data_IF_794399518788
#
_entry.id   IF_794399518788
#
_cell.length_a   1.000
_cell.length_b   1.000
_cell.length_c   1.000
_cell.angle_alpha   90.00
_cell.angle_beta   90.00
_cell.angle_gamma   90.00
#
_symmetry.space_group_name_H-M   'P 1'
#
loop_
_entity.id
_entity.type
_entity.pdbx_description
1 polymer ?
#
# COMPACT_ATOMS: atom_id res chain seq x y z
N UNK A 1 -24.02 -32.93 8.62
CA UNK A 1 -23.31 -33.56 8.77
C UNK A 1 -22.17 -34.39 9.92
N UNK A 2 -22.13 -35.77 9.75
CA UNK A 2 -21.23 -36.38 10.89
C UNK A 2 -20.51 -36.94 10.02
N UNK A 3 -19.45 -37.30 10.89
CA UNK A 3 -18.17 -38.30 10.57
C UNK A 3 -18.70 -39.36 10.79
N UNK A 4 -18.63 -40.96 10.11
CA UNK A 4 -19.79 -42.36 10.01
C UNK A 4 -18.11 -43.44 10.35
N UNK A 5 -17.45 -42.66 8.94
CA UNK A 5 -16.47 -44.14 9.66
C UNK A 5 -14.99 -43.40 8.72
N UNK A 6 -13.75 -43.90 9.21
CA UNK A 6 -12.65 -43.82 8.35
C UNK A 6 -12.20 -44.85 7.63
N UNK A 7 -11.98 -45.11 6.55
CA UNK A 7 -11.15 -46.65 6.12
C UNK A 7 -9.31 -46.18 5.18
N UNK A 8 -8.81 -46.79 5.92
CA UNK A 8 -7.25 -47.03 5.30
C UNK A 8 -6.77 -47.99 4.81
N UNK A 9 -5.96 -47.83 3.92
CA UNK A 9 -5.15 -49.28 3.15
C UNK A 9 -3.76 -48.46 3.19
N UNK A 10 -2.25 -49.28 3.49
CA UNK A 10 -1.29 -48.27 3.23
C UNK A 10 -0.66 -47.17 3.41
N UNK A 11 -1.63 -46.57 4.33
CA UNK A 11 -1.70 -45.07 4.82
C UNK A 11 -0.71 -45.23 6.01
N UNK A 12 -0.23 -43.97 5.96
CA UNK A 12 1.11 -43.96 7.24
C UNK A 12 0.02 -44.81 8.47
N UNK A 13 1.14 -45.40 8.89
CA UNK A 13 1.06 -46.29 10.20
C UNK A 13 -0.06 -47.38 9.92
N UNK A 14 -0.29 -47.78 9.05
CA UNK A 14 -1.57 -49.00 8.41
C UNK A 14 -1.14 -49.65 7.49
N UNK A 15 -0.64 -50.77 7.29
CA UNK A 15 -0.25 -51.48 6.16
C UNK A 15 -1.68 -51.94 5.41
N UNK A 16 -2.39 -53.23 6.62
CA UNK A 16 -3.38 -53.20 6.40
C UNK A 16 -4.73 -52.93 6.38
N UNK A 17 -5.27 -53.12 5.52
CA UNK A 17 -7.24 -52.55 5.54
C UNK A 17 -7.24 -52.44 6.79
N UNK A 18 -7.92 -51.16 7.33
CA UNK A 18 -8.09 -50.57 8.74
C UNK A 18 -9.40 -50.27 8.08
N UNK A 19 -10.62 -50.72 9.07
CA UNK A 19 -11.90 -49.20 9.12
C UNK A 19 -11.98 -48.80 10.39
N UNK A 20 -12.17 -47.81 11.00
CA UNK A 20 -12.85 -47.38 12.15
C UNK A 20 -14.50 -46.43 12.07
N UNK A 21 -14.81 -47.11 12.94
CA UNK A 21 -16.35 -46.27 12.35
C UNK A 21 -16.03 -45.59 13.71
N UNK A 22 -16.84 -44.60 13.64
CA UNK A 22 -17.24 -43.50 15.12
C UNK A 22 -18.55 -43.57 15.39
N UNK A 23 -19.08 -43.66 16.75
CA UNK A 23 -20.18 -43.22 17.29
C UNK A 23 -21.04 -41.74 17.11
N UNK A 24 -22.24 -42.19 17.18
CA UNK A 24 -23.26 -40.58 16.52
C UNK A 24 -22.97 -39.79 17.56
N UNK A 25 -22.22 -40.00 18.79
CA UNK A 25 -22.05 -38.58 19.64
C UNK A 25 -20.57 -38.11 20.08
N UNK A 26 -20.23 -39.29 20.90
CA UNK A 26 -18.46 -39.04 21.34
C UNK A 26 -17.64 -40.32 20.88
N UNK A 27 -16.70 -40.02 20.43
CA UNK A 27 -15.57 -41.30 20.43
C UNK A 27 -14.43 -41.47 20.54
N UNK A 28 -13.90 -41.83 21.61
CA UNK A 28 -12.27 -42.20 22.43
C UNK A 28 -11.43 -42.97 21.63
N UNK A 29 -10.44 -42.85 21.02
CA UNK A 29 -9.66 -43.57 20.51
C UNK A 29 -8.41 -43.86 21.11
N UNK A 30 -7.87 -44.74 21.71
CA UNK A 30 -7.05 -44.79 22.85
C UNK A 30 -6.06 -45.74 22.48
N UNK A 31 -4.76 -46.04 22.49
CA UNK A 31 -3.43 -46.72 22.28
C UNK A 31 -2.29 -46.16 22.38
N UNK A 32 -1.13 -46.83 22.43
CA UNK A 32 0.60 -46.73 22.98
C UNK A 32 0.59 -45.67 21.42
N UNK A 33 1.93 -45.40 22.57
CA UNK A 33 2.21 -44.08 21.07
C UNK A 33 3.22 -44.29 20.15
N UNK A 34 2.91 -44.34 18.96
CA UNK A 34 3.05 -44.91 17.84
C UNK A 34 2.58 -45.93 17.21
N UNK A 35 0.93 -45.74 17.35
CA UNK A 35 0.18 -46.78 16.85
C UNK A 35 -0.90 -46.29 15.79
N UNK A 36 -0.75 -44.94 15.80
CA UNK A 36 -1.79 -44.28 14.37
C UNK A 36 -3.11 -43.55 14.69
N UNK A 37 -2.72 -43.27 16.32
CA UNK A 37 -4.27 -42.71 16.61
C UNK A 37 -3.96 -41.44 15.92
N UNK A 38 -3.13 -40.68 15.54
CA UNK A 38 -3.43 -39.07 15.30
C UNK A 38 -3.03 -39.24 13.86
N UNK A 39 -2.74 -40.46 13.34
CA UNK A 39 -2.50 -40.67 11.80
C UNK A 39 -4.74 -40.92 11.32
N UNK A 40 -5.42 -41.46 11.93
CA UNK A 40 -6.78 -40.99 11.90
C UNK A 40 -7.05 -39.72 11.61
N UNK A 41 -6.46 -38.63 12.15
CA UNK A 41 -6.62 -37.76 11.78
C UNK A 41 -6.42 -36.56 10.76
N UNK A 42 -4.81 -37.66 10.53
CA UNK A 42 -4.30 -37.16 9.02
C UNK A 42 -4.77 -37.86 8.04
N UNK A 43 -5.46 -38.76 8.11
CA UNK A 43 -7.04 -39.53 7.01
C UNK A 43 -7.18 -38.66 6.51
N UNK A 44 -8.93 -38.51 7.54
CA UNK A 44 -9.58 -37.01 7.35
C UNK A 44 -9.37 -36.37 6.88
N UNK A 45 -8.35 -35.18 6.91
CA UNK A 45 -7.51 -34.32 6.84
C UNK A 45 -7.24 -34.83 5.01
N UNK A 46 -6.59 -35.72 4.67
CA UNK A 46 -5.84 -35.66 3.53
C UNK A 46 -7.34 -36.13 2.50
N UNK A 47 -8.27 -36.79 2.71
CA UNK A 47 -9.65 -37.45 2.21
C UNK A 47 -9.76 -36.17 1.32
N UNK A 48 -9.86 -35.00 2.78
CA UNK A 48 -10.90 -33.28 2.43
C UNK A 48 -9.88 -32.77 1.75
N UNK A 49 -8.72 -32.39 1.67
CA UNK A 49 -8.13 -31.54 0.94
C UNK A 49 -6.94 -32.47 0.14
N UNK A 50 -6.49 -32.89 0.32
CA UNK A 50 -5.36 -34.27 -0.79
C UNK A 50 -4.20 -33.44 -0.14
N UNK A 51 -4.41 -32.57 1.26
CA UNK A 51 -3.14 -32.30 1.91
C UNK A 51 -3.03 -32.39 3.75
N UNK A 52 -2.42 -32.34 4.51
CA UNK A 52 -1.77 -32.21 5.71
C UNK A 52 -1.15 -30.98 6.44
N UNK A 53 -1.89 -30.11 7.14
CA UNK A 53 -1.35 -29.11 7.37
C UNK A 53 0.05 -28.83 8.37
N UNK A 54 -0.16 -30.00 9.42
CA UNK A 54 0.90 -30.30 9.92
C UNK A 54 2.42 -30.86 9.71
N UNK A 55 2.26 -30.74 7.82
CA UNK A 55 3.88 -30.86 7.24
C UNK A 55 4.12 -29.66 6.40
N UNK A 56 2.86 -28.48 6.50
CA UNK A 56 3.25 -27.37 5.46
C UNK A 56 4.26 -26.86 5.67
N UNK A 57 4.35 -26.66 6.88
CA UNK A 57 5.76 -25.70 7.52
C UNK A 57 7.08 -26.84 7.84
N UNK A 58 6.96 -27.53 7.52
CA UNK A 58 8.68 -28.63 7.11
C UNK A 58 9.27 -27.95 6.20
N UNK A 59 9.61 -26.78 5.24
CA UNK A 59 10.58 -26.94 3.80
C UNK A 59 12.38 -26.73 4.75
N UNK A 60 12.56 -28.39 5.05
CA UNK A 60 13.93 -28.56 5.02
C UNK A 60 14.41 -29.63 4.73
N UNK A 61 14.03 -30.70 3.49
CA UNK A 61 14.66 -31.75 3.13
C UNK A 61 14.13 -32.07 1.39
N UNK A 62 15.07 -32.96 0.84
CA UNK A 62 14.75 -32.60 -0.21
C UNK A 62 13.66 -34.09 -0.44
N UNK A 63 12.53 -34.51 0.50
CA UNK A 63 11.80 -35.58 0.25
C UNK A 63 10.13 -34.43 0.11
N UNK A 64 9.56 -35.54 -0.96
CA UNK A 64 8.30 -35.04 -1.38
C UNK A 64 7.23 -35.38 -0.20
N UNK A 65 6.10 -34.47 0.55
CA UNK A 65 4.82 -34.61 1.15
C UNK A 65 4.53 -36.00 0.68
N UNK A 66 4.32 -36.73 -0.65
CA UNK A 66 3.88 -37.99 -0.93
C UNK A 66 4.39 -39.19 -0.51
N UNK A 67 6.15 -38.92 -0.23
CA UNK A 67 6.76 -39.96 0.40
C UNK A 67 6.28 -40.32 1.73
N UNK A 68 5.93 -39.04 2.91
CA UNK A 68 5.49 -39.44 4.18
C UNK A 68 3.78 -39.56 4.65
N UNK A 69 3.27 -39.75 3.47
CA UNK A 69 1.63 -40.28 3.56
C UNK A 69 1.33 -42.10 3.40
N UNK A 70 2.51 -42.37 2.69
CA UNK A 70 2.37 -43.61 2.43
C UNK A 70 3.09 -44.50 3.30
N UNK A 71 2.75 -46.09 3.66
CA UNK A 71 3.29 -47.07 4.26
C UNK A 71 4.84 -47.19 3.70
N UNK A 72 6.13 -46.98 4.44
CA UNK A 72 7.79 -47.24 4.28
C UNK A 72 7.85 -48.63 4.93
N UNK A 73 6.91 -49.73 5.84
CA UNK A 73 7.37 -50.65 6.73
C UNK A 73 7.94 -51.85 6.10
N UNK A 74 8.76 -52.83 6.42
CA UNK A 74 8.30 -54.24 5.92
C UNK A 74 6.63 -54.78 4.98
N UNK A 75 7.01 -55.62 4.15
CA UNK A 75 6.08 -55.50 3.23
C UNK A 75 5.04 -54.31 2.21
N UNK A 76 4.64 -55.16 1.41
CA UNK A 76 3.63 -53.92 0.09
C UNK A 76 2.63 -54.12 0.89
N UNK A 77 2.00 -53.09 1.16
CA UNK A 77 0.18 -53.58 1.51
C UNK A 77 -0.49 -53.62 0.28
N UNK A 78 -1.97 -53.93 0.40
CA UNK A 78 -2.48 -54.72 -1.04
C UNK A 78 -3.22 -53.14 -1.46
N UNK A 79 -3.37 -52.05 -1.01
CA UNK A 79 -3.64 -50.65 -2.06
C UNK A 79 -3.31 -49.46 -0.86
N UNK A 80 -3.57 -48.33 -1.65
CA UNK A 80 -3.14 -47.09 -1.16
C UNK A 80 -4.30 -46.40 -1.05
N UNK A 81 -5.18 -46.27 -0.60
CA UNK A 81 -6.07 -45.03 -0.20
C UNK A 81 -6.55 -44.69 1.13
N UNK A 82 -7.26 -43.60 1.15
CA UNK A 82 -7.95 -43.09 2.93
C UNK A 82 -9.73 -43.38 1.97
N UNK A 83 -10.47 -43.51 2.65
CA UNK A 83 -12.17 -43.20 2.32
C UNK A 83 -12.64 -42.78 3.66
N UNK A 84 -12.97 -41.53 3.73
CA UNK A 84 -13.66 -40.62 4.86
C UNK A 84 -15.16 -40.70 3.94
N UNK A 85 -16.28 -41.35 5.19
CA UNK A 85 -17.57 -40.97 4.89
C UNK A 85 -18.49 -39.99 6.04
N UNK A 86 -19.50 -39.51 5.67
CA UNK A 86 -20.60 -38.95 6.21
C UNK A 86 -21.87 -39.09 6.30
N UNK A 87 -22.32 -39.14 7.35
CA UNK A 87 -23.83 -39.71 7.30
C UNK A 87 -24.68 -38.07 7.36
N UNK A 88 -25.50 -38.16 6.28
CA UNK A 88 -26.42 -36.47 6.11
C UNK A 88 -27.53 -36.78 7.53
N UNK A 89 -27.94 -35.44 7.86
CA UNK A 89 -29.33 -35.59 8.72
C UNK A 89 -30.19 -36.44 8.18
N UNK A 90 -30.63 -36.80 6.52
CA UNK A 90 -31.61 -37.43 5.69
C UNK A 90 -31.11 -38.84 5.77
N UNK A 91 -30.25 -39.37 6.91
CA UNK A 91 -29.48 -40.76 6.39
C UNK A 91 -29.24 -40.90 5.12
N UNK A 92 -28.75 -40.00 3.99
CA UNK A 92 -27.10 -40.40 3.17
C UNK A 92 -26.68 -40.44 3.50
N UNK A 93 -25.41 -41.17 2.65
CA UNK A 93 -24.12 -41.81 2.54
C UNK A 93 -23.33 -40.69 1.79
N UNK A 94 -22.27 -39.89 2.23
CA UNK A 94 -21.61 -38.93 1.62
C UNK A 94 -20.15 -39.84 1.78
N UNK A 95 -19.58 -40.15 0.29
CA UNK A 95 -17.93 -41.09 0.20
C UNK A 95 -16.88 -39.83 -0.03
N UNK A 96 -15.71 -39.82 0.57
CA UNK A 96 -15.01 -39.39 -0.91
C UNK A 96 -13.52 -40.35 -0.31
N UNK A 97 -12.85 -41.12 -1.35
CA UNK A 97 -12.08 -41.91 -1.26
C UNK A 97 -10.56 -41.36 -2.26
N UNK A 98 -9.73 -40.79 -1.58
CA UNK A 98 -8.63 -40.73 -2.10
C UNK A 98 -7.28 -41.74 -2.17
N UNK A 99 -6.60 -42.13 -3.82
CA UNK A 99 -5.99 -42.90 -4.00
C UNK A 99 -4.85 -42.08 -3.73
N UNK A 100 -3.68 -43.20 -3.96
CA UNK A 100 -2.21 -42.28 -4.45
C UNK A 100 -2.17 -42.12 -5.94
N UNK A 101 -2.57 -42.54 -6.74
CA UNK A 101 -2.50 -42.86 -7.85
C UNK A 101 -3.49 -42.13 -8.92
N UNK A 102 -4.41 -42.37 -8.27
CA UNK A 102 -6.15 -41.36 -8.85
C UNK A 102 -6.32 -39.67 -8.39
N UNK A 103 -6.01 -39.83 -6.79
CA UNK A 103 -6.41 -38.37 -6.37
C UNK A 103 -7.79 -38.99 -6.03
N UNK A 104 -8.82 -37.81 -5.56
CA UNK A 104 -10.03 -38.30 -5.18
C UNK A 104 -10.78 -38.14 -6.21
N UNK A 105 -11.94 -39.26 -5.92
CA UNK A 105 -12.65 -39.92 -6.69
C UNK A 105 -14.09 -38.57 -6.68
N UNK A 106 -14.00 -37.22 -5.98
CA UNK A 106 -14.95 -36.34 -6.02
C UNK A 106 -13.67 -35.49 -6.24
N UNK A 107 -14.64 -34.15 -6.93
CA UNK A 107 -14.20 -33.26 -7.13
C UNK A 107 -13.96 -32.21 -6.01
N UNK A 108 -13.10 -31.26 -6.18
CA UNK A 108 -13.00 -30.07 -5.22
C UNK A 108 -14.50 -29.56 -4.77
N UNK A 109 -15.43 -29.48 -6.18
CA UNK A 109 -16.79 -28.55 -5.89
C UNK A 109 -17.68 -29.52 -5.02
N UNK A 110 -18.13 -30.86 -5.40
CA UNK A 110 -18.38 -31.81 -4.75
C UNK A 110 -18.54 -32.16 -3.47
N UNK A 111 -17.17 -31.94 -3.04
CA UNK A 111 -16.66 -31.95 -1.72
C UNK A 111 -17.13 -30.60 -1.13
N UNK A 112 -16.90 -29.78 -1.70
CA UNK A 112 -17.54 -28.53 -1.05
C UNK A 112 -19.06 -27.91 -0.64
N UNK A 113 -20.39 -28.43 -1.79
CA UNK A 113 -21.33 -28.46 -2.19
C UNK A 113 -21.52 -29.34 -1.31
N UNK A 114 -21.00 -30.61 -0.41
CA UNK A 114 -21.38 -31.29 0.21
C UNK A 114 -21.12 -30.93 1.68
N UNK A 115 -19.96 -30.41 2.02
CA UNK A 115 -19.43 -30.04 3.57
C UNK A 115 -20.01 -28.75 4.13
N UNK A 116 -19.93 -27.70 2.99
CA UNK A 116 -20.10 -26.37 2.96
C UNK A 116 -21.13 -25.88 2.69
N UNK A 117 -21.91 -24.73 3.35
CA UNK A 117 -23.09 -24.11 3.43
C UNK A 117 -23.01 -23.00 2.08
N UNK A 118 -24.56 -22.13 1.60
CA UNK A 118 -24.32 -21.61 0.29
C UNK A 118 -23.25 -20.45 0.44
N UNK A 119 -22.96 -20.11 1.52
CA UNK A 119 -22.01 -19.11 1.75
C UNK A 119 -20.89 -19.55 2.08
N UNK A 120 -19.99 -19.45 1.40
CA UNK A 120 -18.52 -20.22 1.92
C UNK A 120 -17.20 -19.02 1.37
N UNK A 121 -15.86 -19.12 2.52
CA UNK A 121 -15.02 -18.23 2.49
C UNK A 121 -14.36 -19.03 1.06
N UNK A 122 -13.34 -18.39 0.83
CA UNK A 122 -12.21 -18.85 -0.01
C UNK A 122 -11.51 -20.23 0.64
N UNK A 123 -11.40 -21.06 0.11
CA UNK A 123 -10.32 -22.63 0.64
C UNK A 123 -11.10 -23.19 1.55
N UNK A 124 -12.56 -22.85 1.52
CA UNK A 124 -13.19 -23.40 2.48
C UNK A 124 -13.19 -24.65 3.47
N UNK A 125 -12.69 -25.78 2.71
CA UNK A 125 -12.75 -27.23 2.92
C UNK A 125 -11.07 -27.06 4.04
N UNK A 126 -10.24 -26.64 3.58
CA UNK A 126 -8.92 -26.16 4.51
C UNK A 126 -9.01 -25.31 6.07
N UNK A 127 -10.70 -24.69 5.40
CA UNK A 127 -10.93 -23.92 6.98
C UNK A 127 -11.80 -24.87 7.81
N UNK A 128 -12.30 -25.40 7.55
CA UNK A 128 -13.18 -26.59 8.17
C UNK A 128 -12.34 -27.41 8.53
N UNK A 129 -11.15 -27.77 8.20
CA UNK A 129 -10.44 -28.85 8.48
C UNK A 129 -9.62 -28.28 9.72
N UNK A 130 -8.86 -26.78 9.64
CA UNK A 130 -8.06 -26.30 10.15
C UNK A 130 -8.96 -25.59 11.79
N UNK A 131 -10.67 -25.34 11.99
CA UNK A 131 -11.22 -25.32 12.71
C UNK A 131 -11.83 -26.43 13.47
N UNK A 132 -11.82 -27.99 13.11
CA UNK A 132 -12.46 -28.82 13.37
C UNK A 132 -11.30 -29.73 14.45
N UNK A 133 -10.19 -29.76 13.29
CA UNK A 133 -9.59 -30.63 13.74
C UNK A 133 -8.16 -29.71 14.88
N UNK A 134 -8.17 -30.32 15.64
CA UNK A 134 -7.13 -29.65 16.81
C UNK A 134 -6.32 -30.28 17.39
N UNK A 135 -4.79 -30.18 16.82
CA UNK A 135 -3.69 -30.87 16.91
C UNK A 135 -2.59 -30.44 18.00
N UNK A 136 -2.32 -31.25 18.80
CA UNK A 136 -1.03 -30.48 19.87
C UNK A 136 -0.20 -29.35 19.56
N UNK A 137 0.68 -29.94 18.30
CA UNK A 137 1.54 -29.07 17.90
C UNK A 137 0.67 -27.54 17.37
N UNK A 138 -0.55 -27.61 17.20
CA UNK A 138 -1.08 -26.22 17.06
C UNK A 138 -1.36 -25.60 18.43
N UNK A 139 -1.99 -26.31 19.64
CA UNK A 139 -2.10 -25.59 20.57
C UNK A 139 -1.06 -24.77 20.77
N UNK A 140 0.14 -25.56 20.99
CA UNK A 140 1.47 -25.27 21.33
C UNK A 140 1.48 -23.65 20.56
N UNK A 141 1.48 -23.77 19.14
CA UNK A 141 2.14 -22.43 18.21
C UNK A 141 0.91 -21.72 18.24
N UNK A 142 -0.09 -21.82 18.83
CA UNK A 142 -1.44 -20.71 18.98
C UNK A 142 -1.31 -20.34 20.21
N UNK A 143 -1.17 -20.87 21.09
CA UNK A 143 -0.93 -20.22 22.66
C UNK A 143 0.40 -20.02 22.94
N UNK A 144 1.70 -19.96 22.57
CA UNK A 144 3.20 -19.28 22.77
C UNK A 144 3.45 -18.51 21.55
N UNK A 145 3.28 -18.90 20.25
CA UNK A 145 4.35 -18.86 19.30
C UNK A 145 3.60 -17.41 18.30
N UNK A 146 2.15 -17.25 18.77
CA UNK A 146 1.57 -16.24 17.23
C UNK A 146 1.61 -14.55 18.33
N UNK A 147 1.81 -14.11 17.07
CA UNK A 147 1.74 -12.68 17.88
C UNK A 147 0.63 -12.09 18.02
N UNK A 148 -0.13 -11.08 17.89
CA UNK A 148 -1.07 -10.82 18.29
C UNK A 148 -1.95 -10.58 17.04
N UNK A 149 -0.99 -10.16 15.89
CA UNK A 149 -1.63 -9.84 14.41
C UNK A 149 -2.19 -11.35 13.88
N UNK A 150 -1.40 -12.37 14.43
CA UNK A 150 -1.58 -13.43 13.74
C UNK A 150 -2.82 -14.49 14.51
N UNK A 151 -3.17 -14.29 16.13
CA UNK A 151 -4.01 -14.43 16.71
C UNK A 151 -5.42 -13.97 16.13
N UNK A 152 -5.23 -12.70 15.73
CA UNK A 152 -6.46 -11.91 14.97
C UNK A 152 -6.72 -12.50 13.70
N UNK A 153 -5.62 -12.56 12.98
CA UNK A 153 -6.16 -13.20 11.77
C UNK A 153 -6.56 -14.91 12.06
N UNK A 154 -6.32 -15.87 12.75
CA UNK A 154 -6.67 -17.14 12.52
C UNK A 154 -7.85 -16.82 13.85
N UNK A 155 -8.28 -16.35 14.31
CA UNK A 155 -9.32 -15.88 14.84
C UNK A 155 -10.83 -15.52 14.14
N UNK A 156 -10.05 -14.55 12.49
CA UNK A 156 -10.98 -13.41 11.81
C UNK A 156 -11.66 -14.58 11.18
N UNK A 157 -10.07 -15.53 10.62
CA UNK A 157 -10.70 -16.43 9.29
C UNK A 157 -11.55 -17.69 10.30
N UNK A 158 -11.35 -18.30 11.11
CA UNK A 158 -12.51 -19.59 11.50
C UNK A 158 -13.57 -18.74 11.75
N UNK A 159 -13.91 -17.41 12.50
CA UNK A 159 -15.54 -16.96 12.35
C UNK A 159 -15.78 -17.11 10.77
N UNK A 160 -15.21 -17.22 9.82
CA UNK A 160 -15.76 -17.36 8.68
C UNK A 160 -16.05 -16.12 7.47
N UNK A 161 -17.02 -15.66 6.76
CA UNK A 161 -17.21 -14.76 6.11
C UNK A 161 -17.70 -13.78 6.92
N UNK A 162 -16.97 -13.03 8.17
CA UNK A 162 -16.97 -11.68 8.79
C UNK A 162 -16.85 -10.65 7.23
N UNK A 163 -18.00 -10.90 6.48
CA UNK A 163 -18.21 -9.83 5.54
C UNK A 163 -18.11 -8.64 5.53
N UNK A 164 -17.05 -8.24 4.64
CA UNK A 164 -16.93 -6.80 4.38
C UNK A 164 -15.53 -6.96 3.47
N UNK A 165 -15.78 -6.77 2.73
CA UNK A 165 -15.16 -5.88 1.16
C UNK A 165 -13.52 -5.54 1.89
N UNK A 166 -12.21 -6.18 1.63
CA UNK A 166 -11.45 -5.87 1.47
C UNK A 166 -11.39 -4.31 1.69
N UNK A 167 -11.70 -3.79 2.89
CA UNK A 167 -11.81 -2.28 3.43
C UNK A 167 -10.55 -1.49 3.36
N UNK A 168 -9.36 -2.22 4.05
CA UNK A 168 -7.99 -1.84 3.63
C UNK A 168 -7.79 -1.73 1.74
N UNK A 169 -8.01 -2.43 1.88
CA UNK A 169 -7.36 -2.46 0.09
C UNK A 169 -8.02 -1.35 -0.28
N UNK A 170 -9.56 -1.40 -0.24
CA UNK A 170 -10.44 0.16 -0.85
C UNK A 170 -9.13 1.58 -0.32
N UNK A 171 -9.58 1.13 1.07
CA UNK A 171 -9.31 2.74 1.76
C UNK A 171 -7.52 3.03 1.19
N UNK A 172 -6.88 2.03 1.17
CA UNK A 172 -5.26 2.12 0.47
C UNK A 172 -5.50 2.56 -0.98
N UNK A 173 -6.54 2.11 -1.99
CA UNK A 173 -6.50 2.48 -3.22
C UNK A 173 -7.24 3.91 -3.41
N UNK A 174 -8.29 4.44 -2.11
CA UNK A 174 -8.81 5.86 -2.29
C UNK A 174 -7.85 6.66 -1.77
N UNK A 175 -6.38 6.23 -0.90
CA UNK A 175 -6.13 7.45 -0.04
C UNK A 175 -4.88 7.27 -1.42
N UNK A 176 -4.06 6.54 -2.36
CA UNK A 176 -2.78 6.71 -3.08
C UNK A 176 -3.55 7.67 -4.19
N UNK A 177 -4.93 7.51 -4.15
CA UNK A 177 -5.77 8.25 -5.45
C UNK A 177 -5.73 9.95 -5.02
N UNK A 178 -6.13 9.82 -3.63
CA UNK A 178 -6.21 11.39 -2.96
C UNK A 178 -4.62 12.06 -2.67
N UNK A 179 -3.78 11.05 -2.31
CA UNK A 179 -2.31 11.59 -2.69
C UNK A 179 -1.62 11.94 -3.70
N UNK A 180 -1.89 11.48 -4.85
CA UNK A 180 -1.92 11.79 -6.20
C UNK A 180 -2.41 12.71 -6.86
N UNK A 181 -3.30 12.66 -6.72
CA UNK A 181 -4.00 14.61 -7.09
C UNK A 181 -3.67 15.59 -5.98
N UNK A 182 -3.64 15.11 -4.62
CA UNK A 182 -3.15 16.52 -3.93
C UNK A 182 -1.40 16.86 -4.08
N UNK A 183 -0.78 15.81 -4.45
CA UNK A 183 0.85 16.25 -5.26
C UNK A 183 0.84 16.78 -6.49
N UNK A 184 -0.42 16.16 -7.80
CA UNK A 184 -0.33 16.84 -8.71
C UNK A 184 -0.90 18.88 -8.56
N UNK A 185 -1.79 18.84 -7.54
CA UNK A 185 -2.56 20.12 -7.28
C UNK A 185 -1.70 21.20 -6.76
N UNK A 186 -0.72 20.39 -6.01
CA UNK A 186 -0.06 21.07 -4.93
C UNK A 186 1.69 21.49 -5.85
N UNK A 187 1.44 20.81 -7.05
CA UNK A 187 2.73 21.18 -7.88
C UNK A 187 2.05 22.65 -8.77
N UNK A 188 1.12 22.35 -9.39
CA UNK A 188 0.24 23.46 -9.75
C UNK A 188 0.17 24.37 -9.37
N UNK A 189 0.30 24.55 -8.16
CA UNK A 189 0.01 25.79 -6.85
C UNK A 189 1.11 26.17 -6.88
N UNK A 190 2.28 25.80 -6.23
CA UNK A 190 3.54 26.02 -6.87
C UNK A 190 4.44 26.65 -7.51
N UNK A 191 4.01 25.74 -9.28
CA UNK A 191 4.33 26.60 -10.13
C UNK A 191 3.32 28.01 -10.79
N UNK A 192 2.20 27.92 -10.00
CA UNK A 192 1.47 29.77 -10.52
C UNK A 192 1.86 30.48 -9.31
N UNK A 193 2.22 30.20 -8.30
CA UNK A 193 2.70 31.12 -7.13
C UNK A 193 3.98 31.80 -7.60
N UNK A 194 5.28 30.54 -8.52
CA UNK A 194 6.39 31.15 -9.00
C UNK A 194 5.88 32.25 -10.18
N UNK A 195 4.91 32.15 -11.56
CA UNK A 195 4.69 32.56 -12.37
C UNK A 195 4.31 33.85 -11.92
N UNK A 196 3.30 34.09 -10.69
CA UNK A 196 3.18 35.30 -9.99
C UNK A 196 4.41 35.97 -9.90
N UNK A 197 4.92 35.15 -8.92
CA UNK A 197 5.88 36.05 -8.16
C UNK A 197 6.96 37.02 -9.19
N UNK A 198 6.92 36.04 -10.76
CA UNK A 198 7.76 36.66 -11.57
C UNK A 198 7.43 37.64 -12.07
N UNK A 199 5.87 37.41 -12.65
CA UNK A 199 5.38 38.53 -12.87
C UNK A 199 5.16 39.79 -12.15
N UNK A 200 4.97 39.86 -10.82
CA UNK A 200 4.92 40.77 -9.76
C UNK A 200 6.10 41.26 -9.93
N UNK A 201 7.81 40.68 -10.18
CA UNK A 201 9.16 41.26 -10.23
C UNK A 201 8.99 42.37 -11.71
N UNK A 202 8.41 41.63 -12.67
CA UNK A 202 8.48 42.61 -13.97
C UNK A 202 7.92 43.48 -13.94
N UNK A 203 6.86 43.64 -12.95
CA UNK A 203 5.87 44.68 -13.10
C UNK A 203 6.32 45.92 -12.36
N UNK A 204 7.10 45.15 -11.13
CA UNK A 204 7.36 46.52 -10.79
C UNK A 204 9.24 47.32 -11.27
N UNK A 205 9.80 46.19 -11.85
CA UNK A 205 10.66 46.93 -12.89
C UNK A 205 10.51 47.44 -14.13
N UNK A 206 9.40 47.55 -14.57
CA UNK A 206 8.60 48.54 -15.70
C UNK A 206 7.97 49.39 -15.07
N UNK A 207 7.73 49.41 -14.08
CA UNK A 207 7.01 50.60 -13.09
C UNK A 207 8.32 51.57 -13.24
N UNK A 208 9.36 51.07 -12.63
CA UNK A 208 10.63 51.96 -12.19
C UNK A 208 11.10 52.38 -13.21
N UNK A 209 11.11 51.40 -14.44
CA UNK A 209 11.81 51.92 -16.17
C UNK A 209 11.01 53.33 -15.85
N UNK A 210 9.40 53.22 -16.24
CA UNK A 210 8.42 54.14 -16.15
C UNK A 210 8.97 55.51 -15.64
N UNK A 211 9.07 55.29 -14.45
CA UNK A 211 9.36 56.48 -13.34
C UNK A 211 10.92 57.08 -13.89
N UNK A 212 11.91 56.42 -14.26
CA UNK A 212 12.98 57.17 -14.81
C UNK A 212 12.53 57.99 -16.17
N UNK A 213 12.02 57.50 -16.78
CA UNK A 213 11.34 57.77 -18.10
C UNK A 213 10.83 58.97 -18.56
N UNK A 214 10.25 59.32 -17.26
CA UNK A 214 9.45 60.59 -16.54
C UNK A 214 10.37 61.64 -16.03
N UNK A 215 11.09 61.23 -15.05
CA UNK A 215 12.30 61.84 -14.73
C UNK A 215 13.02 62.26 -15.97
N UNK A 216 13.89 61.87 -16.57
CA UNK A 216 14.15 62.37 -17.60
C UNK A 216 14.35 63.52 -18.70
N UNK A 217 12.82 62.69 -18.74
CA UNK A 217 12.06 63.82 -19.91
C UNK A 217 11.62 65.32 -19.21
N UNK A 218 11.21 65.43 -17.30
CA UNK A 218 11.36 66.44 -17.14
C UNK A 218 12.44 67.09 -17.35
N UNK A 219 13.86 66.67 -16.62
CA UNK A 219 15.01 66.72 -16.54
C UNK A 219 15.30 67.56 -17.78
N UNK A 220 15.17 67.56 -19.21
CA UNK A 220 15.32 67.29 -20.15
C UNK A 220 14.61 68.90 -20.95
N UNK A 221 13.09 68.75 -20.07
CA UNK A 221 12.23 70.01 -20.37
C UNK A 221 13.17 71.20 -19.93
N UNK A 222 13.65 71.45 -18.83
CA UNK A 222 14.41 72.21 -17.59
C UNK A 222 15.47 72.33 -18.53
N UNK A 223 16.31 71.99 -18.82
CA UNK A 223 17.44 71.88 -19.55
C UNK A 223 17.35 72.64 -21.01
N UNK A 224 15.99 72.52 -21.61
CA UNK A 224 15.89 73.29 -23.02
C UNK A 224 14.96 74.42 -22.62
N UNK A 225 14.23 74.63 -21.31
CA UNK A 225 14.07 76.36 -21.30
C UNK A 225 15.52 77.18 -20.86
N UNK A 226 16.51 76.22 -19.98
CA UNK A 226 17.64 77.38 -19.93
C UNK A 226 18.25 77.68 -21.17
N UNK A 227 17.84 76.65 -21.86
CA UNK A 227 18.72 77.10 -23.47
C UNK A 227 17.28 77.62 -24.31
N UNK A 228 16.77 78.25 -24.81
CA UNK A 228 16.03 78.13 -25.70
C UNK A 228 16.22 78.18 -27.25
N UNK A 229 17.42 78.38 -27.36
CA UNK A 229 18.01 78.76 -28.49
C UNK A 229 19.23 77.25 -28.77
N UNK A 230 19.26 76.26 -28.09
CA UNK A 230 20.29 75.14 -27.99
C UNK A 230 20.40 74.77 -29.24
N UNK A 231 21.26 73.88 -29.74
CA UNK A 231 21.21 72.57 -30.92
C UNK A 231 20.09 71.70 -30.09
N UNK A 232 19.54 71.09 -31.57
CA UNK A 232 19.02 69.96 -31.17
C UNK A 232 19.59 68.64 -30.84
N UNK A 233 20.61 68.38 -31.10
CA UNK A 233 21.35 67.58 -30.42
C UNK A 233 21.56 67.43 -28.77
N UNK A 234 21.41 66.40 -28.56
CA UNK A 234 21.16 65.73 -26.86
C UNK A 234 23.00 66.27 -26.56
N UNK A 235 23.48 65.78 -26.66
CA UNK A 235 24.62 66.26 -26.22
C UNK A 235 25.40 67.40 -26.63
N UNK A 236 25.03 67.74 -27.95
CA UNK A 236 25.94 69.61 -27.56
C UNK A 236 24.69 70.27 -26.67
N UNK A 237 23.21 70.05 -26.73
CA UNK A 237 22.52 70.79 -25.84
C UNK A 237 22.71 70.27 -24.63
N UNK A 238 22.96 69.59 -23.67
CA UNK A 238 23.31 69.41 -22.68
C UNK A 238 24.80 69.99 -22.14
N UNK A 239 25.83 70.58 -23.37
CA UNK A 239 26.81 71.72 -22.95
C UNK A 239 26.35 72.78 -23.14
N UNK A 240 25.86 73.16 -23.85
CA UNK A 240 25.05 74.36 -23.85
C UNK A 240 24.31 74.87 -22.56
N UNK A 241 23.46 73.63 -21.84
CA UNK A 241 22.82 73.56 -20.75
C UNK A 241 23.77 74.15 -19.80
N UNK A 242 25.51 73.53 -19.64
CA UNK A 242 25.97 73.55 -18.81
C UNK A 242 26.84 74.93 -18.87
N UNK A 243 26.98 75.28 -19.78
CA UNK A 243 27.85 76.88 -20.51
C UNK A 243 27.24 77.69 -19.72
N UNK A 244 25.82 77.71 -19.99
CA UNK A 244 24.87 78.55 -19.99
C UNK A 244 24.39 78.56 -18.22
N UNK A 245 24.80 77.33 -17.52
CA UNK A 245 24.56 77.41 -15.82
C UNK A 245 26.10 78.34 -15.36
N UNK A 246 27.10 77.88 -15.92
CA UNK A 246 28.35 78.16 -15.53
C UNK A 246 28.30 80.15 -15.78
N UNK A 247 27.83 80.61 -17.00
CA UNK A 247 27.66 81.99 -17.18
C UNK A 247 26.63 82.87 -15.96
N UNK A 248 25.94 81.98 -15.61
CA UNK A 248 24.56 82.58 -14.89
C UNK A 248 24.95 82.57 -13.63
N UNK A 249 26.22 81.39 -12.88
CA UNK A 249 26.46 81.59 -11.77
C UNK A 249 27.66 82.92 -12.01
N UNK A 250 28.72 82.93 -12.81
CA UNK A 250 29.29 83.99 -12.84
C UNK A 250 28.67 85.34 -12.55
N UNK A 251 27.54 85.69 -13.51
CA UNK A 251 26.70 86.81 -13.17
C UNK A 251 25.70 87.11 -12.01
N UNK A 252 25.93 86.16 -10.96
CA UNK A 252 25.25 85.96 -9.78
C UNK A 252 26.11 86.54 -8.52
N UNK A 253 27.30 85.60 -9.02
CA UNK A 253 28.60 85.75 -8.53
C UNK A 253 28.94 87.67 -8.11
N UNK A 254 29.12 88.07 -9.48
CA UNK A 254 28.96 89.43 -9.66
C UNK A 254 28.10 90.06 -8.99
N UNK A 255 26.73 90.25 -9.35
CA UNK A 255 25.37 90.60 -8.38
C UNK A 255 25.55 90.41 -6.84
N UNK A 256 26.08 89.65 -6.41
CA UNK A 256 26.84 89.38 -5.06
C UNK A 256 27.66 90.17 -4.30
N UNK A 257 28.47 90.71 -4.96
CA UNK A 257 29.84 91.52 -4.96
C UNK A 257 28.52 93.01 -4.91
N UNK A 258 28.11 92.95 -6.00
CA UNK A 258 27.59 94.92 -6.11
C UNK A 258 26.65 94.84 -4.86
N UNK A 259 25.91 93.83 -4.76
CA UNK A 259 25.40 94.03 -3.17
C UNK A 259 26.09 94.41 -1.88
N UNK A 260 27.29 93.55 -1.76
CA UNK A 260 27.74 93.93 -0.54
C UNK A 260 28.66 94.98 -0.54
N UNK A 261 29.00 95.44 -2.15
CA UNK A 261 29.23 96.70 -1.96
C UNK A 261 28.33 97.78 -1.44
N UNK A 262 27.75 98.01 -2.24
CA UNK A 262 26.57 98.82 -1.55
C UNK A 262 25.78 99.03 -0.58
N UNK A 263 26.26 97.89 0.11
CA UNK A 263 25.89 97.52 1.82
C UNK A 263 26.56 98.34 2.42
N UNK A 264 28.08 98.18 1.97
CA UNK A 264 29.30 99.34 2.48
C UNK A 264 29.19 100.65 2.29
N UNK A 265 28.82 101.10 1.31
CA UNK A 265 27.90 102.71 1.30
C UNK A 265 27.76 102.84 1.85
N UNK A 266 26.16 101.85 2.15
CA UNK A 266 25.26 102.34 3.09
C UNK A 266 25.38 102.56 4.41
N UNK A 267 26.65 102.41 4.85
CA UNK A 267 27.13 102.17 6.19
C UNK A 267 28.24 103.41 6.84
N UNK A 268 28.41 103.94 5.88
CA UNK A 268 28.62 105.42 5.93
C UNK A 268 28.21 106.81 6.24
#
# INVERSE_FOLDING_TARGET
MKLDFIEVCGFRGFREKVRVAFGAGFTVITGRNGVGKSTLCDAVEFALTGSIDKYAVEKAAQERLDDYLWWRGEGSPSDHYVTASFRKDNGETFLITRTRKSGADKSPREIEDALCHSVRPDDAIRQLCSTSIIRDEWIAALSLDLSETERFELVRSALGPVQGVDFGVKAKAVLKNIETAHDARQNAYTNARAQLTNALTQLSEAKEAIGRAGDVAAAMEIVVAATPNGPEDLAARLSAGRSALAAGRTRLGGMGEAISQGREVLAL
#
